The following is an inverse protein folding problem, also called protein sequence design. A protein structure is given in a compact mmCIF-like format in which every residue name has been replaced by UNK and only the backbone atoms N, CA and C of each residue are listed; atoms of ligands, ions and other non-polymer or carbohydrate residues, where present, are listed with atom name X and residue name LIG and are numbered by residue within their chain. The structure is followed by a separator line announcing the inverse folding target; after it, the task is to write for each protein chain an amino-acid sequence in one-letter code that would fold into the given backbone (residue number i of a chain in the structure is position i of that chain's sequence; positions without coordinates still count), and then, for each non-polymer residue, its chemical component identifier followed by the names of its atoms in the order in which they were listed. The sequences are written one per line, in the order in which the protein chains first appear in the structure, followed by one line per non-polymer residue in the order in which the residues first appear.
data_IF_974350621581
#
_entry.id   IF_974350621581
#
_cell.length_a   1.000
_cell.length_b   1.000
_cell.length_c   1.000
_cell.angle_alpha   90.00
_cell.angle_beta   90.00
_cell.angle_gamma   90.00
#
_symmetry.space_group_name_H-M   'P 1'
#
loop_
_entity.id
_entity.type
_entity.pdbx_description
1 polymer ?
#
# COMPACT_ATOMS: atom_id res chain seq x y z
N UNK A 1 -12.28 -0.65 -12.45
CA UNK A 1 -12.26 -0.24 -11.09
C UNK A 1 -10.69 0.44 -11.50
N UNK A 2 -10.52 1.61 -10.69
CA UNK A 2 -9.16 2.53 -10.96
C UNK A 2 -9.07 2.00 -9.07
N UNK A 3 -7.25 1.18 -8.87
CA UNK A 3 -7.08 0.78 -7.63
C UNK A 3 -6.77 1.77 -6.62
N UNK A 4 -6.79 2.21 -5.56
CA UNK A 4 -6.58 3.18 -4.60
C UNK A 4 -4.85 3.10 -4.83
N UNK A 5 -4.04 4.29 -5.24
CA UNK A 5 -2.85 4.19 -5.11
C UNK A 5 -2.19 4.19 -3.65
N UNK A 6 -2.74 4.52 -2.78
CA UNK A 6 -1.96 4.01 -1.50
C UNK A 6 -2.02 2.69 -1.33
N UNK A 7 -3.36 1.97 -1.97
CA UNK A 7 -3.13 0.52 -1.57
C UNK A 7 -2.13 -0.26 -2.56
N UNK A 8 -1.66 -0.03 -3.66
CA UNK A 8 -0.87 -0.56 -4.63
C UNK A 8 0.95 0.02 -3.73
N UNK A 9 0.91 1.22 -3.39
CA UNK A 9 2.19 1.36 -3.02
C UNK A 9 2.33 0.79 -1.66
N UNK A 10 1.56 0.98 -0.87
CA UNK A 10 1.76 -0.20 0.80
C UNK A 10 2.00 -1.66 0.79
N UNK A 11 1.52 -2.49 -0.66
CA UNK A 11 0.77 -3.41 -1.10
C UNK A 11 2.27 -3.96 -1.38
N UNK A 12 2.99 -3.17 -2.73
CA UNK A 12 4.20 -3.31 -3.08
C UNK A 12 5.46 -3.26 -2.53
N UNK A 13 5.35 -2.19 -1.25
CA UNK A 13 6.46 -2.14 0.00
C UNK A 13 6.33 -3.38 0.88
N UNK A 14 5.01 -3.80 1.39
CA UNK A 14 5.43 -5.44 1.71
C UNK A 14 5.63 -6.32 1.43
N UNK A 15 5.35 -6.66 -0.06
CA UNK A 15 6.30 -7.41 -0.40
C UNK A 15 7.65 -7.19 -0.69
N UNK A 16 8.36 -6.62 -0.94
CA UNK A 16 9.44 -6.51 -0.86
C UNK A 16 10.04 -7.08 0.59
N UNK A 17 9.63 -6.25 1.55
CA UNK A 17 9.34 -6.76 2.90
C UNK A 17 9.61 -7.96 3.18
N UNK A 18 8.51 -8.56 3.02
CA UNK A 18 8.75 -10.13 3.17
C UNK A 18 10.01 -10.76 2.65
N UNK A 19 10.34 -10.45 1.68
CA UNK A 19 11.54 -10.90 0.67
C UNK A 19 13.05 -10.67 1.76
N UNK A 20 12.97 -9.21 2.47
CA UNK A 20 13.90 -9.18 3.13
C UNK A 20 13.68 -10.02 5.00
N UNK A 21 12.47 -9.96 5.04
CA UNK A 21 12.29 -10.39 6.29
C UNK A 21 12.90 -12.27 6.26
N UNK A 22 12.34 -12.82 5.21
CA UNK A 22 12.68 -14.32 4.67
C UNK A 22 13.87 -14.27 4.58
N UNK A 23 15.08 -13.71 3.93
CA UNK A 23 16.22 -13.68 3.80
C UNK A 23 16.91 -13.18 5.48
N UNK A 24 15.79 -12.64 6.38
CA UNK A 24 15.94 -12.31 8.17
C UNK A 24 16.34 -14.03 8.64
N UNK A 25 15.30 -14.14 8.17
CA UNK A 25 15.21 -16.03 9.02
C UNK A 25 16.72 -16.94 8.17
N UNK A 26 17.40 -16.69 7.24
CA UNK A 26 18.54 -17.30 6.71
C UNK A 26 19.86 -16.52 7.58
N UNK A 27 20.24 -15.43 7.88
CA UNK A 27 21.34 -14.65 8.25
C UNK A 27 21.14 -14.59 9.79
N UNK A 28 19.81 -14.95 10.46
CA UNK A 28 20.04 -15.11 11.78
C UNK A 28 20.24 -16.73 11.94
N UNK A 29 20.64 -17.81 11.22
CA UNK A 29 21.68 -18.92 11.09
C UNK A 29 23.18 -18.62 11.49
N UNK A 30 23.83 -17.39 10.66
CA UNK A 30 24.93 -17.09 10.57
C UNK A 30 25.20 -15.94 11.88
N UNK A 31 24.35 -15.47 12.52
CA UNK A 31 24.50 -14.73 13.27
C UNK A 31 23.96 -14.62 14.50
N UNK A 32 23.53 -15.93 14.96
CA UNK A 32 22.75 -16.03 16.52
C UNK A 32 22.97 -17.62 16.73
N UNK A 33 22.75 -18.03 17.72
CA UNK A 33 22.62 -19.01 18.21
C UNK A 33 21.09 -19.70 18.15
N UNK A 34 20.38 -19.59 17.57
CA UNK A 34 19.22 -19.49 17.12
C UNK A 34 19.33 -21.22 15.93
N UNK A 35 18.56 -22.41 16.57
CA UNK A 35 18.42 -23.35 16.06
C UNK A 35 17.90 -23.23 14.66
N UNK A 36 18.64 -24.00 13.81
CA UNK A 36 18.07 -23.55 12.23
C UNK A 36 16.41 -23.51 11.37
N UNK A 37 16.05 -24.45 12.25
CA UNK A 37 14.40 -24.58 12.05
C UNK A 37 14.04 -23.47 12.54
N UNK A 38 14.45 -22.88 13.94
CA UNK A 38 13.45 -21.60 14.67
C UNK A 38 14.02 -20.32 13.59
N UNK A 39 14.97 -20.00 13.53
CA UNK A 39 15.69 -18.92 12.30
C UNK A 39 14.75 -19.23 10.96
N UNK A 40 14.62 -20.24 10.55
CA UNK A 40 13.62 -20.27 9.37
C UNK A 40 12.27 -20.42 9.39
N UNK A 41 11.92 -21.12 10.30
CA UNK A 41 10.35 -19.99 11.06
C UNK A 41 9.55 -19.05 11.10
N UNK A 42 10.99 -17.92 11.70
CA UNK A 42 10.82 -16.77 12.03
C UNK A 42 10.95 -15.81 10.56
N UNK A 43 11.96 -15.96 9.59
CA UNK A 43 11.54 -15.54 8.78
C UNK A 43 10.82 -15.89 7.63
N UNK A 44 10.50 -17.17 7.37
CA UNK A 44 8.75 -17.31 7.10
C UNK A 44 7.49 -17.24 7.28
N UNK A 45 7.59 -17.36 8.66
CA UNK A 45 6.75 -16.90 9.59
C UNK A 45 6.34 -14.85 8.99
N UNK A 46 7.26 -13.95 8.97
CA UNK A 46 7.47 -12.74 9.10
C UNK A 46 6.80 -12.53 7.59
N UNK A 47 7.43 -13.08 6.44
CA UNK A 47 7.47 -12.80 5.17
C UNK A 47 5.46 -13.60 5.02
N UNK A 48 5.05 -14.26 5.31
CA UNK A 48 3.75 -14.54 5.39
C UNK A 48 2.76 -13.38 5.97
N UNK A 49 3.37 -13.44 7.47
CA UNK A 49 2.41 -11.94 8.11
C UNK A 49 2.51 -10.52 6.73
N UNK A 50 4.06 -10.12 6.16
CA UNK A 50 3.49 -9.59 5.24
C UNK A 50 2.53 -9.25 4.11
N UNK A 51 2.76 -10.81 3.16
CA UNK A 51 1.75 -11.13 2.66
C UNK A 51 0.79 -11.16 2.44
N UNK A 52 0.23 -11.64 3.96
CA UNK A 52 -1.49 -11.42 4.68
C UNK A 52 -1.72 -9.73 4.86
N UNK A 53 -0.64 -9.10 5.18
CA UNK A 53 -0.95 -7.50 5.72
C UNK A 53 -0.74 -7.22 4.68
N UNK A 54 -0.20 -7.24 3.16
CA UNK A 54 -0.60 -6.78 1.91
C UNK A 54 -2.07 -7.14 1.17
N UNK A 55 -2.39 -8.33 1.49
CA UNK A 55 -3.94 -8.86 1.07
C UNK A 55 -4.69 -8.20 1.83
N UNK A 56 -4.37 -7.83 3.20
CA UNK A 56 -5.70 -7.07 4.14
C UNK A 56 -5.76 -5.57 3.96
N UNK A 57 -4.73 -5.18 2.77
CA UNK A 57 -4.51 -4.05 2.60
C UNK A 57 -6.44 -3.31 2.21
N UNK A 58 -7.09 -2.13 2.77
CA UNK A 58 -7.89 -1.72 2.64
C UNK A 58 -9.60 -2.24 3.38
N UNK A 59 -9.30 -3.03 3.89
CA UNK A 59 -10.06 -3.87 5.09
C UNK A 59 -10.23 -3.30 6.20
N UNK A 60 -11.22 -3.12 7.25
CA UNK A 60 -10.63 -2.72 8.56
C UNK A 60 -9.57 -3.27 9.08
N UNK A 61 -8.56 -2.57 9.77
CA UNK A 61 -7.14 -2.63 10.10
C UNK A 61 -6.54 -3.41 9.24
N UNK A 62 -6.27 -3.58 8.05
CA UNK A 62 -4.69 -4.28 7.44
C UNK A 62 -3.99 -2.88 7.52
N UNK A 63 -4.35 -1.39 7.14
CA UNK A 63 -3.36 -0.61 7.51
C UNK A 63 -2.48 -0.69 9.25
N UNK A 64 -3.21 -1.43 10.63
CA UNK A 64 -3.07 -1.53 10.84
C UNK A 64 -1.72 -2.91 11.50
N UNK A 65 -2.37 -3.40 10.74
CA UNK A 65 -1.26 -4.97 10.76
C UNK A 65 0.45 -4.17 9.43
N UNK A 66 0.11 -3.58 8.86
CA UNK A 66 1.05 -2.79 8.53
C UNK A 66 2.28 -2.15 9.63
N UNK A 67 1.73 -1.51 10.15
CA UNK A 67 2.51 -0.80 11.00
C UNK A 67 2.81 -1.61 12.25
N UNK A 68 2.12 -3.02 12.54
CA UNK A 68 2.63 -3.84 13.58
C UNK A 68 4.24 -4.52 13.13
N UNK A 69 3.54 -5.01 11.66
CA UNK A 69 5.27 -5.35 10.95
C UNK A 69 6.17 -4.21 10.97
N UNK A 70 6.06 -3.11 10.64
CA UNK A 70 7.35 -2.12 11.41
C UNK A 70 7.37 -2.16 12.35
N UNK A 71 6.71 -1.84 13.41
CA UNK A 71 7.61 -2.35 14.94
C UNK A 71 8.08 -3.77 14.97
N UNK A 72 7.51 -4.65 14.21
CA UNK A 72 8.46 -6.47 14.45
C UNK A 72 9.91 -6.37 13.55
N UNK A 73 9.17 -5.41 12.55
CA UNK A 73 11.13 -5.53 11.76
C UNK A 73 12.01 -4.51 12.41
N UNK A 74 11.64 -3.57 13.16
CA UNK A 74 12.55 -2.33 13.64
C UNK A 74 12.92 -3.73 15.14
N UNK A 75 12.25 -4.23 15.76
CA UNK A 75 12.41 -4.75 17.00
C UNK A 75 13.40 -6.21 16.75
N UNK A 76 13.78 -6.86 15.06
CA UNK A 76 14.50 -7.62 15.13
C UNK A 76 15.94 -7.10 14.89
N UNK A 77 16.16 -5.97 15.33
CA UNK A 77 17.31 -4.63 15.61
C UNK A 77 18.09 -5.61 16.80
N UNK A 78 17.38 -5.90 17.95
CA UNK A 78 17.82 -6.75 18.99
C UNK A 78 18.46 -8.01 18.43
N UNK A 79 18.37 -8.35 17.41
CA UNK A 79 18.37 -10.17 17.11
C UNK A 79 19.71 -9.82 16.76
N UNK A 80 19.77 -8.58 15.15
CA UNK A 80 20.70 -8.32 14.00
C UNK A 80 21.02 -6.55 14.07
N UNK A 81 21.49 -6.15 14.88
CA UNK A 81 22.05 -4.59 14.73
C UNK A 81 21.40 -3.95 13.66
N UNK A 82 22.08 -4.52 12.57
CA UNK A 82 21.98 -4.32 10.81
C UNK A 82 20.55 -4.26 10.78
N UNK A 83 19.22 -4.56 11.38
CA UNK A 83 18.29 -4.54 11.39
C UNK A 83 17.02 -3.49 11.76
N UNK A 84 17.86 -2.49 13.09
CA UNK A 84 17.64 -1.24 13.39
C UNK A 84 18.11 -0.23 11.94
N UNK A 85 18.81 0.03 11.04
CA UNK A 85 18.62 0.58 10.41
C UNK A 85 17.70 0.28 9.03
N UNK A 86 17.46 -0.99 8.63
CA UNK A 86 16.57 -1.38 7.75
C UNK A 86 15.16 -1.51 7.66
N UNK A 87 14.89 -1.94 9.42
CA UNK A 87 13.30 -1.63 10.35
C UNK A 87 13.39 0.08 9.59
N UNK A 88 13.71 0.81 9.98
CA UNK A 88 13.92 2.69 10.23
C UNK A 88 13.54 2.71 9.00
N UNK A 89 14.28 2.46 7.73
CA UNK A 89 13.98 2.25 6.19
C UNK A 89 12.91 1.94 6.22
N UNK A 90 12.20 0.53 6.34
CA UNK A 90 10.84 0.60 5.28
C UNK A 90 9.98 0.80 6.17
N UNK A 91 9.91 1.49 7.74
CA UNK A 91 9.08 2.42 8.20
C UNK A 91 8.51 3.48 7.78
N UNK A 92 10.01 4.18 7.18
CA UNK A 92 9.98 5.45 6.43
C UNK A 92 9.44 5.49 5.05
N UNK A 93 9.94 4.25 4.60
CA UNK A 93 8.16 3.96 3.24
C UNK A 93 7.33 3.52 3.79
N UNK A 94 7.15 2.99 4.24
CA UNK A 94 5.44 3.22 4.75
C UNK A 94 5.27 3.90 5.07
N UNK A 95 5.44 5.08 6.13
CA UNK A 95 4.39 5.86 6.23
C UNK A 95 4.70 6.91 5.10
N UNK A 96 5.75 7.12 4.34
CA UNK A 96 5.84 7.97 3.50
C UNK A 96 4.29 7.54 2.24
N UNK A 97 4.67 6.00 1.89
CA UNK A 97 3.36 5.38 0.98
C UNK A 97 2.39 5.33 1.42
N UNK A 98 1.51 5.58 3.04
CA UNK A 98 0.48 5.70 3.48
C UNK A 98 0.04 7.50 3.84
N UNK A 99 0.65 8.14 3.91
CA UNK A 99 0.60 9.53 3.66
C UNK A 99 0.33 9.83 2.37
N UNK A 100 1.32 9.79 2.00
CA UNK A 100 1.18 10.32 -0.10
C UNK A 100 0.07 9.80 -0.26
N UNK A 101 0.47 8.37 -0.41
CA UNK A 101 -0.98 7.54 -1.44
C UNK A 101 -3.04 8.20 -1.24
N UNK A 102 -2.68 8.80 0.79
CA UNK A 102 -3.70 9.08 0.88
C UNK A 102 -4.31 10.61 0.36
N UNK A 103 -3.36 11.67 0.39
CA UNK A 103 -3.37 12.72 -0.34
C UNK A 103 -3.63 12.63 -1.98
N UNK A 104 -3.21 11.43 -2.62
CA UNK A 104 -3.24 11.73 -4.04
C UNK A 104 -4.63 10.91 -4.06
N UNK A 105 -5.19 9.95 -3.81
CA UNK A 105 -6.07 9.49 -3.92
C UNK A 105 -7.42 10.68 -3.21
N UNK A 106 -7.39 11.45 -1.81
CA UNK A 106 -8.11 12.71 -2.33
C UNK A 106 -8.34 13.35 -3.75
N UNK A 107 -7.18 14.03 -4.05
CA UNK A 107 -7.13 14.50 -4.96
C UNK A 107 -7.59 14.04 -6.35
N UNK A 108 -7.68 12.44 -6.82
CA UNK A 108 -8.33 12.36 -7.38
C UNK A 108 -9.69 12.07 -7.24
N UNK A 109 -10.17 11.73 -6.30
CA UNK A 109 -11.00 11.60 -5.53
C UNK A 109 -11.95 13.13 -6.13
N UNK A 110 -11.82 14.21 -5.58
CA UNK A 110 -12.22 15.56 -5.73
C UNK A 110 -12.46 16.26 -7.67
N UNK A 111 -10.90 15.65 -8.30
CA UNK A 111 -11.22 15.85 -9.88
C UNK A 111 -12.58 15.15 -10.30
N UNK A 112 -12.78 13.50 -10.03
CA UNK A 112 -13.45 12.93 -10.32
C UNK A 112 -15.31 13.32 -10.57
N UNK A 113 -15.16 14.05 -9.34
CA UNK A 113 -16.76 14.99 -8.92
C UNK A 113 -16.66 15.94 -9.87
N UNK A 114 -15.95 16.95 -10.24
CA UNK A 114 -15.69 17.95 -10.89
C UNK A 114 -16.02 17.53 -12.21
N UNK A 115 -15.23 16.29 -12.89
CA UNK A 115 -15.41 15.50 -14.27
C UNK A 115 -16.87 14.89 -14.46
N UNK A 116 -17.85 14.80 -13.58
CA UNK A 116 -18.92 14.18 -13.39
C UNK A 116 -20.03 15.74 -13.32
N UNK A 117 -19.77 16.77 -13.09
CA UNK A 117 -20.45 17.62 -12.80
C UNK A 117 -20.25 18.49 -14.43
N UNK A 118 -19.07 18.98 -14.77
CA UNK A 118 -18.72 19.20 -16.52
C UNK A 118 -19.14 18.31 -17.38
N UNK A 119 -19.96 17.01 -16.96
CA UNK A 119 -20.15 15.95 -17.89
C UNK A 119 -21.48 16.34 -18.12
N UNK A 120 -22.15 16.53 -16.74
CA UNK A 120 -23.62 16.74 -16.40
C UNK A 120 -23.96 18.04 -17.79
N UNK A 121 -23.41 19.24 -16.86
CA UNK A 121 -23.89 20.08 -17.44
C UNK A 121 -23.58 20.48 -19.23
N UNK A 122 -22.16 19.85 -20.13
CA UNK A 122 -22.28 20.02 -20.75
C UNK A 122 -22.97 19.06 -22.14
N UNK A 123 -23.37 17.91 -21.20
CA UNK A 123 -24.12 17.01 -21.88
C UNK A 123 -25.31 17.49 -22.13
N UNK A 124 -25.79 18.23 -21.40
CA UNK A 124 -27.03 19.22 -20.72
C UNK A 124 -27.33 20.38 -22.09
N UNK A 125 -26.15 20.68 -22.55
CA UNK A 125 -26.20 21.86 -23.67
C UNK A 125 -25.88 21.15 -25.12
N UNK A 126 -25.38 20.39 -25.30
CA UNK A 126 -24.91 19.76 -26.55
C UNK A 126 -26.58 18.90 -26.78
N UNK A 127 -27.38 18.50 -26.26
CA UNK A 127 -28.67 17.86 -26.00
C UNK A 127 -29.90 19.12 -26.49
N UNK A 128 -29.39 19.75 -25.77
CA UNK A 128 -30.23 21.17 -26.22
C UNK A 128 -30.15 22.22 -27.40
N UNK A 129 -29.04 22.41 -27.53
CA UNK A 129 -28.67 22.72 -29.24
C UNK A 129 -29.17 21.97 -30.27
N UNK A 130 -29.09 20.08 -30.50
CA UNK A 130 -29.15 19.48 -31.58
C UNK A 130 -30.98 19.10 -31.30
N UNK A 131 -31.73 19.21 -30.13
CA UNK A 131 -33.00 19.67 -30.53
C UNK A 131 -33.44 20.94 -30.90
N UNK A 132 -32.88 21.96 -30.48
CA UNK A 132 -33.06 23.13 -30.97
C UNK A 132 -32.69 23.43 -32.38
N UNK A 133 -32.09 22.64 -33.09
CA UNK A 133 -31.55 22.97 -34.54
C UNK A 133 -32.22 21.57 -35.15
N UNK A 134 -33.11 20.50 -34.83
CA UNK A 134 -33.81 19.85 -35.11
C UNK A 134 -35.68 20.58 -35.57
N UNK A 135 -36.26 21.24 -34.46
CA UNK A 135 -37.21 21.95 -34.36
C UNK A 135 -37.28 22.95 -35.07
N UNK A 136 -35.75 23.40 -35.59
CA UNK A 136 -35.71 24.59 -36.39
C UNK A 136 -36.03 24.47 -38.04
N UNK A 137 -36.00 22.95 -38.43
CA UNK A 137 -35.93 22.21 -39.70
C UNK A 137 -37.26 22.10 -40.13
N UNK A 138 -38.41 22.05 -39.51
CA UNK A 138 -39.98 21.15 -39.18
C UNK A 138 -40.35 22.74 -39.95
#
# INVERSE_FOLDING_TARGET
MTRSIRRSMCAGMLVLQAVVLFLTGIVTIGMTELATGASLALGLGLAVLCLVAAGMLGRRGGYALGWAVQVVSIALGFLITAMFFLGVVFAGLWATSYFMGATIDRERAERAVLEEQWRAEHGAEHGAEHGAQDGAQD
#
